data_IF_595890723523
#
_entry.id   IF_595890723523
#
_cell.length_a   1.000
_cell.length_b   1.000
_cell.length_c   1.000
_cell.angle_alpha   90.00
_cell.angle_beta   90.00
_cell.angle_gamma   90.00
#
_symmetry.space_group_name_H-M   'P 1'
#
loop_
_entity.id
_entity.type
_entity.pdbx_description
1 polymer ?
#
# COMPACT_ATOMS: atom_id res chain seq x y z
N UNK A 1 -73.83 108.39 -63.54
CA UNK A 1 -73.05 109.49 -62.27
C UNK A 1 -72.09 108.38 -62.59
N UNK A 2 -70.94 109.00 -63.66
CA UNK A 2 -69.63 107.98 -63.81
C UNK A 2 -68.50 108.61 -62.51
N UNK A 3 -67.12 107.72 -62.62
CA UNK A 3 -66.38 108.18 -62.14
C UNK A 3 -66.15 107.69 -60.64
N UNK A 4 -65.61 106.81 -60.10
CA UNK A 4 -64.50 106.07 -59.57
C UNK A 4 -64.04 104.97 -59.35
N UNK A 5 -63.57 104.37 -60.84
CA UNK A 5 -63.11 102.89 -61.14
C UNK A 5 -61.43 102.28 -60.57
N UNK A 6 -61.31 103.70 -59.77
CA UNK A 6 -59.76 103.13 -58.93
C UNK A 6 -60.35 102.94 -57.16
N UNK A 7 -61.88 102.90 -56.94
CA UNK A 7 -62.51 102.46 -55.86
C UNK A 7 -62.55 101.02 -55.97
N UNK A 8 -63.40 100.60 -57.00
CA UNK A 8 -63.77 99.15 -57.01
C UNK A 8 -62.29 98.18 -57.68
N UNK A 9 -61.16 98.95 -58.03
CA UNK A 9 -59.75 98.30 -58.42
C UNK A 9 -59.45 98.13 -56.66
N UNK A 10 -59.26 99.28 -56.19
CA UNK A 10 -59.16 99.07 -54.49
C UNK A 10 -59.91 98.02 -53.51
N UNK A 11 -60.87 97.77 -54.20
CA UNK A 11 -61.60 96.80 -53.05
C UNK A 11 -61.37 95.31 -53.79
N UNK A 12 -61.11 95.15 -54.76
CA UNK A 12 -60.86 94.07 -55.33
C UNK A 12 -59.48 93.57 -54.52
N UNK A 13 -58.27 94.82 -54.69
CA UNK A 13 -57.21 94.68 -53.80
C UNK A 13 -57.35 93.76 -52.32
N UNK A 14 -58.18 94.40 -51.75
CA UNK A 14 -58.14 94.22 -50.56
C UNK A 14 -59.12 92.65 -50.02
N UNK A 15 -59.80 92.41 -50.99
CA UNK A 15 -59.68 90.73 -51.00
C UNK A 15 -59.22 89.79 -51.44
N UNK A 16 -58.18 90.23 -52.19
CA UNK A 16 -57.63 89.35 -52.89
C UNK A 16 -55.93 89.10 -51.25
N UNK A 17 -56.01 90.27 -51.04
CA UNK A 17 -55.23 90.24 -49.57
C UNK A 17 -55.52 89.19 -48.28
N UNK A 18 -56.99 89.48 -48.10
CA UNK A 18 -57.60 88.50 -46.98
C UNK A 18 -57.70 87.20 -47.21
N UNK A 19 -58.13 86.99 -48.22
CA UNK A 19 -58.45 85.26 -48.73
C UNK A 19 -57.30 85.09 -49.29
N UNK A 20 -55.77 86.12 -49.56
CA UNK A 20 -54.33 85.19 -49.67
C UNK A 20 -53.92 85.24 -48.13
N UNK A 21 -53.81 85.81 -47.06
CA UNK A 21 -54.15 86.09 -46.23
C UNK A 21 -54.62 84.93 -45.24
N UNK A 22 -55.53 84.60 -45.27
CA UNK A 22 -56.35 83.59 -44.51
C UNK A 22 -55.89 81.49 -45.61
N UNK A 23 -55.62 82.11 -46.76
CA UNK A 23 -55.32 80.76 -47.62
C UNK A 23 -53.86 80.29 -46.97
N UNK A 24 -52.90 81.23 -46.62
CA UNK A 24 -51.71 81.21 -46.47
C UNK A 24 -51.64 80.99 -44.61
N UNK A 25 -52.88 81.71 -43.89
CA UNK A 25 -52.62 81.38 -42.54
C UNK A 25 -53.30 79.79 -42.25
N UNK A 26 -54.35 79.47 -42.47
CA UNK A 26 -54.74 78.10 -43.12
C UNK A 26 -53.94 76.94 -43.31
N UNK A 27 -52.95 77.27 -44.57
CA UNK A 27 -52.18 76.06 -45.08
C UNK A 27 -50.74 76.00 -44.01
N UNK A 28 -50.29 77.22 -43.68
CA UNK A 28 -49.22 77.03 -42.51
C UNK A 28 -49.29 76.69 -41.21
N UNK A 29 -50.40 76.48 -40.85
CA UNK A 29 -50.92 75.88 -39.61
C UNK A 29 -51.57 74.96 -39.22
N UNK A 30 -52.23 74.41 -40.41
CA UNK A 30 -52.36 72.63 -40.70
C UNK A 30 -51.66 71.53 -40.82
N UNK A 31 -50.05 72.07 -41.01
CA UNK A 31 -49.38 71.43 -41.24
C UNK A 31 -48.42 71.05 -39.74
N UNK A 32 -49.32 70.98 -38.78
CA UNK A 32 -48.69 70.81 -37.29
C UNK A 32 -49.54 69.39 -36.74
N UNK A 33 -49.79 68.56 -37.90
CA UNK A 33 -50.18 67.56 -37.35
C UNK A 33 -49.39 66.08 -37.33
N UNK A 34 -48.23 66.06 -36.47
CA UNK A 34 -46.74 65.38 -36.66
C UNK A 34 -47.71 64.03 -36.48
N UNK A 35 -48.12 63.14 -36.84
CA UNK A 35 -48.38 61.58 -36.51
C UNK A 35 -46.99 61.54 -35.88
N UNK A 36 -47.04 61.40 -34.67
CA UNK A 36 -46.14 60.60 -33.81
C UNK A 36 -45.59 59.47 -34.72
N UNK A 37 -44.53 58.71 -35.21
CA UNK A 37 -44.11 57.70 -35.77
C UNK A 37 -43.37 57.12 -34.55
N UNK A 38 -44.60 56.08 -34.26
CA UNK A 38 -44.53 55.09 -33.17
C UNK A 38 -43.55 54.10 -33.72
N UNK A 39 -42.15 53.95 -33.28
CA UNK A 39 -41.46 53.38 -33.57
C UNK A 39 -41.47 51.50 -33.93
N UNK A 40 -41.71 51.12 -34.92
CA UNK A 40 -42.10 49.77 -35.08
C UNK A 40 -41.19 48.90 -34.15
N UNK A 41 -41.61 48.13 -33.78
CA UNK A 41 -40.96 46.98 -32.72
C UNK A 41 -40.96 45.72 -33.59
N UNK A 42 -40.02 45.07 -33.57
CA UNK A 42 -39.82 43.93 -34.25
C UNK A 42 -40.17 42.84 -33.40
N UNK A 43 -41.36 41.82 -33.39
CA UNK A 43 -41.82 40.63 -32.42
C UNK A 43 -41.48 39.57 -33.41
N UNK A 44 -41.09 38.25 -32.65
CA UNK A 44 -41.16 36.82 -32.70
C UNK A 44 -42.45 36.30 -32.09
N UNK A 45 -42.79 34.95 -32.47
CA UNK A 45 -43.62 34.32 -31.68
C UNK A 45 -42.21 32.79 -30.92
N UNK A 46 -42.23 32.76 -29.44
CA UNK A 46 -41.47 32.37 -28.68
C UNK A 46 -42.08 30.54 -28.48
N UNK A 47 -41.27 29.76 -28.92
CA UNK A 47 -41.52 28.42 -29.16
C UNK A 47 -40.30 27.74 -27.99
N UNK A 48 -40.88 26.61 -27.37
CA UNK A 48 -40.47 25.90 -26.70
C UNK A 48 -39.46 24.52 -27.49
N UNK A 49 -38.27 23.78 -27.49
CA UNK A 49 -38.03 22.57 -28.17
C UNK A 49 -36.78 22.31 -27.40
N UNK A 50 -35.97 21.38 -27.52
CA UNK A 50 -35.61 20.89 -26.83
C UNK A 50 -34.00 21.64 -27.31
N UNK A 51 -33.08 21.56 -26.70
CA UNK A 51 -31.99 22.62 -27.05
C UNK A 51 -30.21 21.68 -26.53
N UNK A 52 -30.10 21.25 -27.23
CA UNK A 52 -28.54 20.09 -27.18
C UNK A 52 -27.43 20.91 -26.61
N UNK A 53 -27.17 20.88 -25.63
CA UNK A 53 -25.83 22.10 -25.27
C UNK A 53 -24.47 21.09 -24.86
N UNK A 54 -23.65 20.68 -26.32
CA UNK A 54 -22.65 20.04 -26.12
C UNK A 54 -21.42 21.28 -25.67
N UNK A 55 -20.14 20.62 -24.91
CA UNK A 55 -19.63 20.83 -24.71
C UNK A 55 -18.25 20.05 -25.59
N UNK A 56 -16.86 20.65 -26.39
CA UNK A 56 -16.18 19.91 -26.70
C UNK A 56 -14.57 20.90 -25.94
N UNK A 57 -13.93 19.59 -25.69
CA UNK A 57 -12.79 19.95 -25.35
C UNK A 57 -11.54 19.22 -26.15
N UNK A 58 -10.73 19.76 -26.20
CA UNK A 58 -9.39 19.23 -26.79
C UNK A 58 -8.59 18.84 -25.94
N UNK A 59 -8.35 17.32 -25.97
CA UNK A 59 -7.10 16.37 -25.43
C UNK A 59 -6.29 15.67 -26.23
N UNK A 60 -5.26 14.67 -26.19
CA UNK A 60 -3.91 14.11 -26.39
C UNK A 60 -4.76 12.99 -26.11
N UNK A 61 -4.52 12.04 -27.15
CA UNK A 61 -4.67 10.24 -26.72
C UNK A 61 -3.33 10.28 -26.58
N UNK A 62 -3.09 9.37 -25.88
CA UNK A 62 -1.66 8.58 -25.23
C UNK A 62 -0.89 6.91 -25.47
N UNK A 63 -0.38 6.08 -25.99
CA UNK A 63 -1.11 4.85 -25.60
C UNK A 63 -0.87 4.43 -24.22
N UNK A 64 -1.49 2.98 -24.02
CA UNK A 64 -1.91 2.70 -22.51
C UNK A 64 -0.53 2.08 -22.17
N UNK A 65 0.11 1.63 -23.20
CA UNK A 65 1.71 1.21 -22.57
C UNK A 65 2.34 0.79 -23.96
N UNK A 66 3.88 1.68 -23.62
CA UNK A 66 4.59 1.65 -24.73
C UNK A 66 6.14 1.11 -24.45
N UNK A 67 6.76 -0.12 -25.10
CA UNK A 67 7.34 -0.80 -25.00
C UNK A 67 9.16 -0.74 -26.00
N UNK A 68 10.08 -0.64 -26.11
CA UNK A 68 11.17 -0.44 -26.73
C UNK A 68 11.67 -1.88 -26.48
N UNK A 69 11.48 -2.32 -27.96
CA UNK A 69 12.09 -3.85 -27.82
C UNK A 69 13.21 -3.80 -29.24
N UNK A 70 14.30 -4.56 -28.14
CA UNK A 70 15.84 -4.25 -28.35
C UNK A 70 16.25 -5.66 -28.35
N UNK A 71 17.36 -6.13 -28.61
CA UNK A 71 18.52 -6.97 -28.50
C UNK A 71 19.19 -6.91 -27.11
N UNK A 72 19.24 -7.88 -26.53
CA UNK A 72 19.98 -7.25 -25.01
C UNK A 72 21.82 -7.85 -25.49
N UNK A 73 21.76 -8.80 -26.18
CA UNK A 73 23.31 -9.17 -27.02
C UNK A 73 23.59 -8.42 -28.45
N UNK A 74 24.78 -8.17 -28.66
CA UNK A 74 25.23 -7.83 -29.48
C UNK A 74 25.37 -8.98 -31.02
N UNK A 75 25.47 -8.56 -31.92
CA UNK A 75 25.09 -9.43 -33.22
C UNK A 75 24.41 -8.73 -34.62
N UNK A 76 24.54 -9.85 -35.30
CA UNK A 76 24.14 -9.44 -37.06
C UNK A 76 22.73 -9.44 -37.06
N UNK A 77 22.31 -8.77 -37.61
CA UNK A 77 20.66 -8.63 -37.79
C UNK A 77 20.47 -9.57 -39.14
N UNK A 78 19.77 -10.39 -38.76
CA UNK A 78 19.65 -11.61 -40.03
C UNK A 78 18.47 -10.92 -40.46
N UNK A 79 17.08 -11.02 -40.21
CA UNK A 79 15.91 -10.29 -40.92
C UNK A 79 15.07 -9.39 -39.92
N UNK A 80 14.07 -8.57 -40.84
CA UNK A 80 12.81 -8.26 -39.69
C UNK A 80 11.59 -8.87 -40.76
N UNK A 81 10.82 -9.57 -39.22
CA UNK A 81 9.75 -9.84 -40.19
C UNK A 81 8.71 -9.42 -40.05
N UNK A 82 8.67 -7.68 -39.81
CA UNK A 82 7.41 -7.06 -39.50
C UNK A 82 7.74 -5.75 -39.91
N UNK A 83 6.85 -5.40 -40.68
CA UNK A 83 6.54 -4.10 -41.28
C UNK A 83 6.08 -2.76 -39.96
N UNK A 84 6.67 -1.31 -40.30
CA UNK A 84 5.61 -0.51 -39.61
C UNK A 84 4.22 0.04 -39.50
N UNK A 85 3.49 -0.65 -38.47
CA UNK A 85 2.26 -0.37 -38.15
C UNK A 85 1.82 -2.10 -38.42
N UNK A 86 2.09 -2.73 -38.68
CA UNK A 86 1.73 -4.14 -38.03
C UNK A 86 1.78 -4.52 -36.81
N UNK A 87 0.17 -5.31 -36.50
CA UNK A 87 -0.04 -5.65 -35.27
C UNK A 87 0.54 -7.04 -34.98
N UNK A 88 1.68 -7.02 -33.45
CA UNK A 88 2.07 -8.34 -33.08
C UNK A 88 1.03 -9.06 -32.10
N UNK A 89 1.51 -10.10 -31.90
CA UNK A 89 0.98 -10.73 -30.49
C UNK A 89 2.17 -11.03 -29.78
N UNK A 90 2.22 -11.46 -28.44
CA UNK A 90 2.65 -11.69 -27.20
C UNK A 90 3.54 -13.05 -28.09
N UNK A 91 4.97 -13.14 -28.12
CA UNK A 91 5.44 -14.43 -28.80
C UNK A 91 6.66 -14.27 -30.22
N UNK A 92 5.19 -13.80 -30.37
CA UNK A 92 5.56 -13.34 -32.21
C UNK A 92 7.45 -13.08 -32.67
N UNK A 93 8.12 -13.61 -32.88
CA UNK A 93 9.05 -13.54 -33.67
C UNK A 93 9.30 -12.16 -34.85
N UNK A 94 9.50 -10.91 -34.30
CA UNK A 94 9.36 -9.72 -34.82
C UNK A 94 10.47 -9.40 -35.50
N UNK A 95 12.03 -10.23 -35.37
CA UNK A 95 13.40 -9.72 -36.11
C UNK A 95 14.00 -10.99 -35.36
N UNK A 96 15.32 -11.37 -36.32
CA UNK A 96 16.03 -12.51 -35.76
C UNK A 96 17.51 -11.70 -35.95
N UNK A 97 18.39 -12.36 -34.54
CA UNK A 97 19.63 -12.04 -34.88
C UNK A 97 20.73 -13.20 -34.94
N UNK A 98 22.05 -12.70 -35.65
CA UNK A 98 22.90 -13.84 -35.29
C UNK A 98 23.78 -13.54 -34.29
N UNK A 99 23.92 -14.00 -33.26
CA UNK A 99 24.91 -13.64 -32.22
C UNK A 99 26.16 -13.98 -32.41
N UNK A 100 26.80 -15.09 -33.72
CA UNK A 100 27.99 -15.53 -33.82
C UNK A 100 28.10 -16.92 -32.96
N UNK A 101 27.28 -17.23 -31.84
CA UNK A 101 27.59 -17.96 -30.64
C UNK A 101 27.22 -19.86 -31.22
N UNK A 102 28.07 -20.35 -30.77
CA UNK A 102 28.13 -21.88 -31.25
C UNK A 102 26.94 -22.09 -30.14
N UNK A 103 26.19 -23.74 -30.86
CA UNK A 103 24.59 -24.09 -30.27
C UNK A 103 25.77 -24.70 -28.59
N UNK A 104 27.14 -25.31 -28.28
CA UNK A 104 27.74 -25.41 -27.50
C UNK A 104 28.03 -24.27 -26.42
N UNK A 105 28.08 -23.01 -27.13
CA UNK A 105 28.49 -21.76 -26.05
C UNK A 105 26.69 -21.50 -25.40
N UNK A 106 25.76 -21.59 -25.82
CA UNK A 106 24.79 -21.16 -25.86
C UNK A 106 23.91 -22.45 -24.69
N UNK A 107 24.34 -23.53 -25.01
CA UNK A 107 24.03 -24.72 -24.06
C UNK A 107 24.89 -24.38 -23.12
N UNK A 108 26.15 -23.99 -22.34
CA UNK A 108 26.60 -24.11 -21.39
C UNK A 108 26.10 -22.72 -21.04
N UNK A 109 25.71 -21.42 -21.27
CA UNK A 109 25.10 -20.61 -20.90
C UNK A 109 23.65 -20.61 -20.23
N UNK A 110 22.63 -21.89 -20.93
CA UNK A 110 22.10 -22.32 -20.33
C UNK A 110 21.65 -23.12 -19.10
N UNK A 111 22.73 -24.20 -19.04
CA UNK A 111 22.97 -24.82 -18.17
C UNK A 111 23.51 -24.31 -16.67
N UNK A 112 24.05 -22.70 -17.24
CA UNK A 112 24.88 -21.98 -16.02
C UNK A 112 23.47 -21.41 -15.52
N UNK A 113 22.55 -20.69 -16.11
CA UNK A 113 21.41 -20.22 -15.98
C UNK A 113 20.14 -20.78 -14.95
N UNK A 114 20.50 -21.95 -15.18
CA UNK A 114 19.73 -23.48 -14.55
C UNK A 114 20.32 -23.86 -12.98
N UNK A 115 21.52 -24.16 -13.40
CA UNK A 115 22.05 -23.86 -11.72
C UNK A 115 22.49 -22.78 -11.26
N UNK A 116 22.57 -21.26 -11.27
CA UNK A 116 22.33 -20.62 -10.68
C UNK A 116 20.69 -20.14 -10.02
N UNK A 117 19.59 -20.67 -11.03
CA UNK A 117 18.52 -20.72 -10.53
C UNK A 117 18.27 -21.97 -9.10
N UNK A 118 18.79 -22.90 -9.81
CA UNK A 118 18.84 -24.25 -8.48
C UNK A 118 19.30 -23.68 -6.88
N UNK A 119 20.55 -22.74 -7.09
CA UNK A 119 21.50 -22.81 -6.22
C UNK A 119 20.03 -20.96 -5.33
N UNK A 120 19.30 -20.41 -6.20
CA UNK A 120 18.92 -19.62 -5.59
C UNK A 120 17.24 -20.06 -4.51
N UNK A 121 16.80 -21.05 -5.57
CA UNK A 121 15.81 -21.70 -4.68
C UNK A 121 16.19 -22.75 -3.27
N UNK A 122 17.64 -23.08 -3.38
CA UNK A 122 18.13 -23.99 -2.39
C UNK A 122 18.64 -22.95 -1.26
N UNK A 123 19.04 -22.12 -1.44
CA UNK A 123 19.24 -20.83 -0.40
C UNK A 123 18.37 -19.90 0.31
N UNK A 124 16.64 -20.06 -0.95
CA UNK A 124 16.17 -19.69 -0.30
C UNK A 124 15.14 -20.38 0.79
N UNK A 125 15.13 -21.97 0.33
CA UNK A 125 14.51 -22.78 1.29
C UNK A 125 15.16 -23.36 2.64
N UNK A 126 16.49 -23.26 2.87
CA UNK A 126 17.59 -22.60 3.86
C UNK A 126 17.26 -21.50 4.64
N UNK A 127 16.62 -20.47 4.23
CA UNK A 127 16.42 -19.16 4.52
C UNK A 127 15.11 -19.35 5.48
N UNK A 128 14.25 -20.13 4.74
CA UNK A 128 12.94 -20.94 5.35
C UNK A 128 12.89 -21.86 6.31
N UNK A 129 13.65 -22.82 6.32
CA UNK A 129 14.16 -23.67 7.22
C UNK A 129 14.75 -23.43 8.75
N UNK A 130 15.89 -22.36 8.40
CA UNK A 130 16.28 -21.37 9.45
C UNK A 130 15.33 -20.61 10.53
N UNK A 131 14.57 -19.53 9.57
CA UNK A 131 13.69 -19.01 10.22
C UNK A 131 12.76 -20.04 10.91
N UNK A 132 12.26 -21.00 10.96
CA UNK A 132 11.35 -22.30 11.59
C UNK A 132 11.87 -22.80 12.54
N UNK A 133 13.71 -22.86 12.29
CA UNK A 133 14.33 -23.67 13.64
C UNK A 133 14.32 -22.50 14.58
N UNK A 134 14.86 -21.24 14.35
CA UNK A 134 15.09 -19.94 15.24
C UNK A 134 13.64 -19.53 15.89
N UNK A 135 12.49 -19.66 15.17
CA UNK A 135 11.27 -19.60 15.86
C UNK A 135 11.26 -20.82 16.64
N UNK A 136 11.14 -22.27 16.47
CA UNK A 136 10.82 -23.32 17.78
C UNK A 136 12.21 -23.17 18.55
N UNK A 137 13.19 -22.29 18.41
CA UNK A 137 14.18 -22.32 19.34
C UNK A 137 13.85 -21.21 20.62
N UNK A 138 12.91 -19.67 19.88
CA UNK A 138 12.67 -19.32 20.79
C UNK A 138 11.53 -19.29 21.52
N UNK A 139 10.45 -20.22 20.95
CA UNK A 139 9.40 -20.85 21.96
C UNK A 139 9.99 -21.39 22.90
N UNK A 140 10.85 -22.10 22.89
CA UNK A 140 11.19 -23.60 24.10
C UNK A 140 11.93 -22.18 24.78
N UNK A 141 12.53 -21.58 24.75
CA UNK A 141 13.40 -20.53 25.30
C UNK A 141 12.12 -19.41 26.05
N UNK A 142 11.63 -19.42 25.47
CA UNK A 142 10.07 -19.09 26.22
C UNK A 142 9.69 -19.96 27.22
N UNK A 143 9.21 -21.37 26.79
CA UNK A 143 8.86 -22.32 27.99
C UNK A 143 9.75 -22.53 29.14
N UNK A 144 10.93 -22.33 28.70
CA UNK A 144 11.40 -22.62 29.58
C UNK A 144 12.13 -21.65 30.56
N UNK A 145 11.76 -20.26 30.38
CA UNK A 145 11.71 -19.42 31.01
C UNK A 145 10.46 -18.96 31.96
N UNK A 146 9.03 -19.40 31.31
CA UNK A 146 7.83 -19.28 32.15
C UNK A 146 8.42 -20.65 33.52
N UNK A 147 8.62 -21.91 33.12
CA UNK A 147 9.14 -22.94 33.98
C UNK A 147 9.98 -22.12 35.03
N UNK A 148 11.04 -21.34 34.54
CA UNK A 148 11.99 -21.03 35.94
C UNK A 148 11.30 -19.81 36.64
N UNK A 149 10.20 -18.73 36.19
CA UNK A 149 9.50 -18.01 36.59
C UNK A 149 8.09 -18.77 38.05
N UNK A 150 7.54 -19.75 37.16
CA UNK A 150 6.90 -20.94 37.93
C UNK A 150 7.45 -21.54 39.53
N UNK A 151 9.15 -22.00 39.17
CA UNK A 151 9.75 -22.37 39.97
C UNK A 151 9.84 -21.32 40.75
N UNK A 152 10.30 -20.04 40.66
CA UNK A 152 10.25 -18.84 41.29
C UNK A 152 9.50 -18.59 42.26
N UNK A 153 7.96 -18.23 41.64
CA UNK A 153 6.77 -18.18 42.19
C UNK A 153 6.89 -19.38 43.39
N UNK A 154 6.88 -20.36 43.20
CA UNK A 154 6.34 -21.17 43.86
C UNK A 154 7.23 -21.54 45.49
N UNK A 155 7.31 -20.27 46.05
CA UNK A 155 8.10 -20.41 47.09
C UNK A 155 7.99 -21.76 48.35
N UNK A 156 6.33 -21.87 48.39
CA UNK A 156 6.27 -23.23 49.01
C UNK A 156 7.01 -24.67 48.51
N UNK A 157 7.12 -25.16 46.78
CA UNK A 157 7.72 -26.02 46.50
C UNK A 157 9.36 -26.04 46.83
N UNK A 158 9.73 -24.79 47.36
CA UNK A 158 11.53 -24.66 47.55
C UNK A 158 11.81 -24.83 49.19
N UNK A 159 10.26 -24.51 49.78
CA UNK A 159 10.80 -24.63 51.07
C UNK A 159 10.61 -25.94 51.65
N UNK A 160 9.66 -26.48 50.87
CA UNK A 160 9.21 -28.30 50.97
C UNK A 160 10.44 -29.10 50.88
N UNK A 161 11.31 -28.54 49.53
CA UNK A 161 12.42 -29.01 49.53
C UNK A 161 13.64 -28.81 50.65
N UNK A 162 13.82 -27.76 50.99
CA UNK A 162 14.99 -27.41 51.96
C UNK A 162 14.35 -27.81 53.75
N UNK A 163 13.05 -28.56 53.58
CA UNK A 163 12.73 -29.14 55.01
C UNK A 163 13.17 -30.22 54.55
N UNK A 164 12.92 -30.59 53.38
CA UNK A 164 13.48 -32.50 53.45
C UNK A 164 14.62 -32.71 52.97
N UNK A 165 15.40 -31.71 52.54
CA UNK A 165 17.10 -31.88 52.51
C UNK A 165 17.77 -31.78 53.98
N UNK A 166 16.90 -30.83 54.85
CA UNK A 166 17.12 -30.58 56.43
C UNK A 166 16.83 -32.36 57.10
N UNK A 167 15.62 -32.70 56.86
CA UNK A 167 15.07 -33.64 57.51
C UNK A 167 16.09 -35.34 56.80
N UNK A 168 16.65 -35.02 55.98
CA UNK A 168 18.00 -36.07 55.22
C UNK A 168 19.40 -36.35 55.75
N UNK A 169 19.30 -35.08 55.88
CA UNK A 169 20.58 -34.28 56.40
C UNK A 169 20.53 -34.68 58.29
N UNK A 170 19.95 -34.62 58.44
CA UNK A 170 19.20 -35.09 60.66
C UNK A 170 20.08 -36.46 60.62
N UNK A 171 18.53 -37.23 59.55
CA UNK A 171 18.65 -38.68 59.35
C UNK A 171 20.26 -39.14 59.37
N UNK A 172 21.23 -38.73 58.45
CA UNK A 172 22.79 -38.83 58.12
C UNK A 172 23.45 -38.67 59.08
N UNK A 173 22.93 -37.47 59.97
CA UNK A 173 23.95 -37.54 61.19
C UNK A 173 23.45 -37.71 62.15
N UNK A 174 22.15 -38.76 62.17
CA UNK A 174 21.80 -39.24 63.70
C UNK A 174 22.46 -40.66 63.56
N UNK A 175 22.32 -41.27 62.29
CA UNK A 175 23.94 -42.28 61.58
C UNK A 175 25.35 -42.23 62.05
N UNK A 176 25.32 -41.58 61.81
CA UNK A 176 26.85 -41.18 62.15
C UNK A 176 27.29 -41.26 63.26
N UNK A 177 26.33 -40.40 64.38
CA UNK A 177 26.57 -40.45 65.97
C UNK A 177 26.25 -41.72 65.97
N UNK A 178 25.38 -42.53 65.93
CA UNK A 178 25.19 -44.36 66.39
C UNK A 178 26.45 -45.13 66.04
N UNK A 179 27.10 -45.12 64.76
CA UNK A 179 28.32 -45.30 64.30
C UNK A 179 29.71 -44.69 65.31
N UNK A 180 29.45 -43.56 65.62
CA UNK A 180 30.36 -43.23 66.72
C UNK A 180 30.23 -43.35 67.34
N UNK A 181 28.79 -43.76 68.47
CA UNK A 181 28.98 -44.31 69.81
C UNK A 181 29.11 -45.51 69.65
N UNK A 182 28.62 -46.04 68.71
CA UNK A 182 28.95 -47.82 68.63
C UNK A 182 30.61 -48.17 68.79
N UNK A 183 31.19 -46.72 67.86
CA UNK A 183 32.52 -47.89 67.88
C UNK A 183 33.31 -47.27 69.34
N UNK A 184 32.70 -46.38 70.26
CA UNK A 184 33.50 -45.97 71.05
C UNK A 184 32.77 -46.87 72.59
N UNK A 185 31.69 -47.31 72.32
CA UNK A 185 31.10 -48.39 73.15
C UNK A 185 31.85 -49.74 73.16
N UNK A 186 32.47 -50.26 71.91
CA UNK A 186 33.13 -51.41 71.87
C UNK A 186 34.35 -51.25 72.07
N UNK A 187 34.40 -52.51 73.24
CA UNK A 187 35.81 -52.51 74.19
C UNK A 187 36.25 -51.42 74.89
N UNK A 188 35.71 -51.62 76.29
CA UNK A 188 37.09 -51.16 77.38
C UNK A 188 38.06 -52.53 76.98
N UNK A 189 39.28 -51.72 77.33
CA UNK A 189 40.43 -52.51 77.77
C UNK A 189 40.32 -54.27 78.74
N UNK A 190 39.11 -54.11 79.55
CA UNK A 190 38.99 -54.92 80.26
C UNK A 190 37.99 -55.98 80.01
N UNK A 191 37.20 -55.59 79.30
CA UNK A 191 36.65 -57.03 77.97
C UNK A 191 37.60 -57.74 77.50
N UNK A 192 38.62 -56.80 76.91
CA UNK A 192 39.36 -58.04 75.66
C UNK A 192 40.32 -58.64 76.78
N UNK A 193 40.99 -57.99 77.91
CA UNK A 193 41.91 -58.94 78.70
C UNK A 193 40.49 -60.06 79.80
N UNK A 194 39.53 -59.43 79.65
CA UNK A 194 38.80 -60.62 80.69
C UNK A 194 38.19 -62.16 79.68
N UNK A 195 38.28 -61.87 78.77
CA UNK A 195 38.02 -62.75 77.19
C UNK A 195 39.57 -63.48 76.71
N UNK A 196 40.33 -62.95 77.18
CA UNK A 196 41.99 -63.54 76.91
C UNK A 196 42.27 -64.28 77.78
N UNK A 197 42.14 -63.94 79.28
CA UNK A 197 42.14 -64.76 80.06
C UNK A 197 41.53 -66.10 80.28
N UNK A 198 40.06 -66.04 79.90
CA UNK A 198 38.98 -67.33 79.49
C UNK A 198 39.70 -68.47 78.47
N UNK A 199 40.42 -67.52 77.32
CA UNK A 199 40.81 -68.61 76.80
C UNK A 199 41.98 -68.84 76.61
N UNK A 200 43.01 -68.49 77.54
CA UNK A 200 43.88 -69.24 78.14
C UNK A 200 43.53 -70.68 79.04
N UNK A 201 42.88 -70.28 79.88
CA UNK A 201 42.14 -70.98 80.90
C UNK A 201 41.72 -72.68 80.40
N UNK A 202 40.90 -71.85 79.10
CA UNK A 202 40.65 -73.28 77.92
C UNK A 202 41.31 -74.35 77.41
N UNK A 203 42.59 -73.52 76.98
CA UNK A 203 43.72 -73.86 76.16
C UNK A 203 44.63 -75.19 77.37
N UNK A 204 44.66 -74.99 78.41
CA UNK A 204 45.01 -75.39 79.54
C UNK A 204 44.58 -76.51 80.02
N UNK A 205 43.20 -76.70 79.52
CA UNK A 205 42.27 -78.03 80.20
C UNK A 205 41.94 -78.93 79.11
N UNK A 206 42.84 -79.30 78.28
CA UNK A 206 43.21 -80.03 76.84
C UNK A 206 44.43 -80.51 77.42
#
# INVERSE_FOLDING_TARGET
>A
MFQNKKLWIILFFVIVIIGGGYYYYSNFYRSTNTEAETPTVQTAVARRGNLTVFASGAGSVVPASEIGVGFDESGTLIEILVNVGDKVKVGEVIARLDTGQSEAEIALSMAQAELNLLNAQQALDEIYASADMEAALTLQAVEDAERDLEDLSNVDLRQAQALQAIAEAEEALAEAQRYYNNVRTTANQFTIDSAYSELVLAEDQL
#
